data_IF_379186376635
#
_entry.id   IF_379186376635
#
_cell.length_a   1.000
_cell.length_b   1.000
_cell.length_c   1.000
_cell.angle_alpha   90.00
_cell.angle_beta   90.00
_cell.angle_gamma   90.00
#
_symmetry.space_group_name_H-M   'P 1'
#
loop_
_entity.id
_entity.type
_entity.pdbx_description
1 polymer ?
#
# COMPACT_ATOMS: atom_id res chain seq x y z
N UNK A 1 -6.92 -12.54 -4.88
CA UNK A 1 -6.51 -11.15 -5.50
C UNK A 1 -6.77 -9.83 -4.48
N UNK A 2 -5.86 -9.25 -4.58
CA UNK A 2 -5.92 -7.71 -3.52
C UNK A 2 -5.12 -6.55 -4.45
N UNK A 3 -5.61 -5.29 -3.90
CA UNK A 3 -4.85 -4.30 -4.72
C UNK A 3 -3.67 -4.08 -4.20
N UNK A 4 -2.45 -3.91 -4.94
CA UNK A 4 -1.31 -3.63 -4.31
C UNK A 4 -0.67 -2.06 -4.20
N UNK A 5 -0.07 -1.92 -3.34
CA UNK A 5 0.63 -0.69 -3.46
C UNK A 5 1.75 -1.24 -3.71
N UNK A 6 2.61 -0.12 -5.20
CA UNK A 6 3.78 -0.51 -5.52
C UNK A 6 4.67 1.03 -5.55
N UNK A 7 5.43 0.92 -6.18
CA UNK A 7 6.63 1.59 -6.31
C UNK A 7 6.49 3.23 -6.27
N UNK A 8 5.39 3.70 -6.64
CA UNK A 8 4.99 4.96 -6.93
C UNK A 8 4.94 5.70 -5.24
N UNK A 9 4.37 4.79 -4.74
CA UNK A 9 4.42 4.99 -3.47
C UNK A 9 5.72 5.56 -1.92
N UNK A 10 6.69 4.87 -2.73
CA UNK A 10 7.46 5.14 -2.23
C UNK A 10 8.06 6.28 -1.74
N UNK A 11 8.28 6.55 -0.47
CA UNK A 11 8.31 8.49 -0.03
C UNK A 11 7.50 9.50 -0.32
N UNK A 12 6.62 8.93 -0.77
CA UNK A 12 5.51 9.96 -0.72
C UNK A 12 4.06 10.03 0.28
N UNK A 13 3.61 8.23 0.32
CA UNK A 13 3.03 8.46 1.87
C UNK A 13 1.58 9.00 2.07
N UNK A 14 1.22 9.14 1.04
CA UNK A 14 0.04 10.65 1.18
C UNK A 14 -1.03 10.19 1.76
N UNK A 15 -1.81 8.97 2.23
CA UNK A 15 -2.84 8.57 3.34
C UNK A 15 -4.41 9.14 2.29
N UNK A 16 -4.43 9.62 1.17
CA UNK A 16 -5.53 9.55 0.51
C UNK A 16 -6.43 8.37 0.24
N UNK A 17 -5.82 7.21 -0.33
CA UNK A 17 -6.35 5.92 -0.08
C UNK A 17 -7.10 5.00 1.32
N UNK A 18 -6.45 5.93 2.17
CA UNK A 18 -6.71 5.11 3.53
C UNK A 18 -8.54 5.49 4.12
N UNK A 19 -8.48 6.90 3.84
CA UNK A 19 -9.96 7.15 3.75
C UNK A 19 -11.47 6.88 3.16
N UNK A 20 -10.87 6.19 1.74
CA UNK A 20 -11.99 5.71 1.08
C UNK A 20 -12.20 4.36 1.06
N UNK A 21 -11.24 3.25 1.97
CA UNK A 21 -10.83 1.99 2.30
C UNK A 21 -12.49 1.51 3.10
N UNK A 22 -13.53 0.37 2.18
CA UNK A 22 -14.73 0.09 3.22
C UNK A 22 -14.10 -0.89 4.17
N UNK A 23 -13.45 -1.18 4.40
CA UNK A 23 -12.48 -2.35 5.42
C UNK A 23 -11.51 -2.19 5.78
N UNK A 24 -11.38 -0.89 6.02
CA UNK A 24 -9.42 -0.08 6.65
C UNK A 24 -8.53 -0.85 6.41
N UNK A 25 -8.19 -1.57 5.39
CA UNK A 25 -7.13 -2.48 5.34
C UNK A 25 -5.75 -1.77 4.65
N UNK A 26 -6.15 -0.18 4.83
CA UNK A 26 -4.44 0.13 3.83
C UNK A 26 -3.92 0.78 5.76
N UNK A 27 -2.72 0.58 5.44
CA UNK A 27 -1.84 0.67 6.72
C UNK A 27 -0.20 1.00 6.53
N UNK A 28 0.21 1.81 7.68
CA UNK A 28 2.21 1.80 7.41
C UNK A 28 2.41 3.42 7.68
N UNK A 29 3.34 3.66 7.40
CA UNK A 29 4.57 2.86 7.00
C UNK A 29 5.17 2.25 8.07
N UNK A 30 4.65 2.32 9.24
CA UNK A 30 5.20 1.85 10.52
C UNK A 30 4.20 0.89 11.27
N UNK A 31 3.10 0.96 11.87
CA UNK A 31 2.27 0.28 12.15
C UNK A 31 1.59 -0.73 11.32
N UNK A 32 1.14 -1.80 11.33
CA UNK A 32 0.24 -2.55 11.06
C UNK A 32 -1.38 -2.24 10.93
N UNK A 33 -1.63 -1.61 12.22
CA UNK A 33 -2.98 -0.98 12.35
C UNK A 33 -3.31 0.40 12.54
N UNK A 34 -2.23 1.49 12.18
CA UNK A 34 -2.02 2.66 12.45
C UNK A 34 -3.17 3.28 11.31
N UNK A 35 -3.62 2.96 9.85
CA UNK A 35 -4.52 3.68 9.38
C UNK A 35 -3.31 4.98 8.69
N UNK A 36 -2.64 4.88 8.49
CA UNK A 36 -1.20 6.10 7.87
C UNK A 36 -1.30 7.04 8.60
N UNK A 37 -2.05 7.50 10.17
CA UNK A 37 -2.09 8.47 10.91
C UNK A 37 -0.96 8.60 11.70
N UNK A 38 0.24 7.98 11.45
CA UNK A 38 1.54 7.90 12.09
C UNK A 38 2.37 8.90 10.52
N UNK A 39 1.80 8.97 9.65
CA UNK A 39 2.33 10.20 8.60
C UNK A 39 2.00 11.57 9.07
N UNK A 40 1.10 11.92 9.24
CA UNK A 40 0.97 13.35 10.33
C UNK A 40 1.86 14.00 10.91
N UNK A 41 2.24 13.16 11.32
CA UNK A 41 3.90 13.20 12.56
C UNK A 41 5.61 13.22 12.16
N UNK A 42 5.78 12.62 10.72
CA UNK A 42 6.44 12.35 10.45
C UNK A 42 7.29 13.57 9.49
N UNK A 43 8.60 13.64 9.23
CA UNK A 43 9.26 14.68 8.29
C UNK A 43 9.40 13.47 7.16
N UNK A 44 9.89 14.66 6.42
CA UNK A 44 9.91 13.86 4.56
C UNK A 44 10.91 13.29 5.06
N UNK A 45 12.13 13.27 5.50
CA UNK A 45 13.44 12.78 5.87
C UNK A 45 13.37 11.32 6.58
N UNK A 46 12.04 11.36 7.24
CA UNK A 46 11.40 10.36 8.05
C UNK A 46 10.79 9.18 7.27
N UNK A 47 10.32 9.35 5.76
CA UNK A 47 9.51 8.88 4.98
C UNK A 47 10.68 8.42 3.81
N UNK A 48 11.39 8.71 4.08
CA UNK A 48 12.44 8.24 2.97
C UNK A 48 12.40 6.55 3.08
N UNK A 49 12.46 5.60 1.57
CA UNK A 49 12.34 4.36 1.52
C UNK A 49 11.12 3.74 2.21
N UNK A 50 9.86 4.67 2.53
CA UNK A 50 8.57 4.40 3.45
C UNK A 50 7.49 4.38 2.56
N UNK A 51 6.56 3.64 2.81
CA UNK A 51 5.42 3.66 1.66
C UNK A 51 4.05 2.63 2.33
N UNK A 52 3.13 2.91 2.27
CA UNK A 52 1.65 2.06 2.90
C UNK A 52 1.75 1.02 2.34
N UNK A 53 0.68 0.20 2.87
CA UNK A 53 0.77 -1.27 2.58
C UNK A 53 -1.13 -1.68 2.42
N UNK A 54 -1.55 -2.37 1.65
CA UNK A 54 -2.57 -3.42 1.86
C UNK A 54 -2.82 -4.36 2.05
N UNK A 55 -3.54 -4.69 3.06
CA UNK A 55 -3.39 -6.10 3.37
C UNK A 55 -4.70 -7.27 2.80
N UNK A 56 -3.57 -7.81 2.13
CA UNK A 56 -3.91 -8.87 1.38
C UNK A 56 -5.46 -9.85 1.85
N UNK A 57 -5.23 -10.11 2.61
CA UNK A 57 -6.09 -11.01 3.49
C UNK A 57 -7.77 -10.48 4.01
N UNK A 58 -7.75 -9.03 3.83
CA UNK A 58 -8.65 -8.20 3.66
C UNK A 58 -9.57 -7.58 3.36
N UNK A 59 -8.31 -7.15 2.29
CA UNK A 59 -8.69 -6.28 0.96
C UNK A 59 -9.86 -6.98 0.16
N UNK A 60 -11.20 -6.43 -0.31
CA UNK A 60 -12.54 -7.01 -0.53
C UNK A 60 -12.54 -6.84 -2.00
N UNK A 61 -11.31 -6.18 -2.68
CA UNK A 61 -11.17 -6.08 -4.25
C UNK A 61 -12.63 -4.99 -4.62
N UNK A 62 -12.54 -3.94 -3.92
CA UNK A 62 -13.82 -2.85 -4.01
C UNK A 62 -13.30 -1.79 -5.24
N UNK A 63 -11.88 -1.88 -5.03
CA UNK A 63 -11.29 -0.61 -5.92
C UNK A 63 -11.36 0.88 -5.68
N UNK A 64 -12.18 1.77 -4.80
CA UNK A 64 -12.38 2.55 -4.32
C UNK A 64 -11.24 3.35 -4.12
N UNK A 65 -9.93 2.80 -3.46
CA UNK A 65 -8.45 3.32 -3.33
C UNK A 65 -8.13 3.87 -4.39
N UNK A 66 -7.58 2.95 -5.77
CA UNK A 66 -7.60 3.42 -7.20
C UNK A 66 -7.31 4.93 -7.36
N UNK A 67 -8.22 5.64 -7.62
CA UNK A 67 -8.79 6.68 -8.22
C UNK A 67 -8.10 7.78 -7.30
N UNK A 68 -8.15 7.61 -5.84
CA UNK A 68 -7.31 8.66 -4.85
C UNK A 68 -5.72 8.31 -4.22
N UNK A 69 -5.46 7.67 -5.71
CA UNK A 69 -4.09 7.95 -5.13
C UNK A 69 -2.91 9.16 -6.17
N UNK A 70 -2.89 9.65 -5.68
CA UNK A 70 -1.95 11.54 -6.22
C UNK A 70 -0.98 11.14 -7.11
N UNK A 71 -0.69 9.41 -7.00
CA UNK A 71 0.68 9.11 -7.55
C UNK A 71 0.36 8.02 -8.41
N UNK A 72 -0.59 7.32 -8.41
CA UNK A 72 -1.10 6.21 -9.31
C UNK A 72 -0.13 5.02 -8.65
N UNK A 73 0.02 4.35 -7.27
CA UNK A 73 0.65 3.97 -6.81
C UNK A 73 0.10 2.53 -6.22
N UNK A 74 -1.63 2.32 -6.75
CA UNK A 74 -2.41 1.40 -6.32
C UNK A 74 -2.61 0.70 -7.73
N UNK A 75 -2.25 -0.86 -8.06
CA UNK A 75 -2.67 -1.62 -8.83
C UNK A 75 -3.20 -2.21 -8.65
N UNK A 76 -3.91 -3.30 -9.75
CA UNK A 76 -5.20 -4.42 -9.19
C UNK A 76 -5.53 -5.75 -8.95
N UNK A 77 -4.13 -6.10 -8.86
CA UNK A 77 -3.88 -7.23 -8.42
C UNK A 77 -2.33 -7.25 -8.27
N UNK A 78 -1.66 -8.41 -7.96
CA UNK A 78 -0.24 -8.67 -8.17
C UNK A 78 0.39 -9.11 -9.23
N UNK A 79 0.12 -9.42 -10.11
CA UNK A 79 0.75 -9.48 -11.57
C UNK A 79 0.59 -8.11 -12.64
N UNK A 80 -0.27 -7.72 -12.40
CA UNK A 80 -0.26 -5.93 -12.77
C UNK A 80 0.94 -5.13 -11.65
N UNK A 81 1.11 -5.04 -10.79
CA UNK A 81 1.93 -4.86 -9.89
C UNK A 81 3.05 -5.30 -10.71
N UNK A 82 3.71 -6.44 -10.35
CA UNK A 82 4.91 -6.90 -11.15
C UNK A 82 4.85 -6.62 -12.33
N UNK A 83 4.02 -6.29 -13.88
CA UNK A 83 4.41 -5.83 -15.10
C UNK A 83 5.17 -4.33 -14.57
N UNK A 84 3.98 -3.59 -13.97
CA UNK A 84 4.05 -2.00 -13.47
C UNK A 84 5.63 -1.49 -13.27
N UNK A 85 5.63 -1.85 -11.98
CA UNK A 85 7.63 -2.02 -10.99
C UNK A 85 8.15 -2.75 -11.71
N UNK A 86 8.00 -3.60 -12.80
CA UNK A 86 9.11 -4.80 -13.14
C UNK A 86 9.21 -5.43 -12.30
N UNK A 87 9.21 -5.88 -10.63
CA UNK A 87 9.65 -6.27 -10.02
C UNK A 87 8.61 -7.10 -8.78
N UNK A 88 8.56 -8.13 -8.10
CA UNK A 88 7.86 -8.43 -7.44
C UNK A 88 7.75 -7.92 -6.07
N UNK A 89 8.93 -6.79 -6.02
CA UNK A 89 9.17 -6.56 -4.37
C UNK A 89 8.25 -5.90 -3.94
N UNK A 90 7.61 -5.18 -4.31
CA UNK A 90 6.36 -3.98 -3.51
C UNK A 90 4.95 -4.96 -3.39
N UNK A 91 4.76 -6.28 -4.09
CA UNK A 91 3.98 -7.03 -4.10
C UNK A 91 4.28 -7.80 -2.45
N UNK A 92 5.43 -8.41 -2.20
CA UNK A 92 5.66 -9.47 -1.14
C UNK A 92 5.68 -8.03 -0.29
N UNK A 93 6.37 -7.16 -0.33
CA UNK A 93 6.36 -5.54 0.92
C UNK A 93 4.80 -5.96 1.71
N UNK A 94 3.61 -6.18 0.61
CA UNK A 94 2.51 -5.77 0.98
C UNK A 94 2.09 -6.77 2.10
N UNK A 95 2.37 -8.00 1.73
CA UNK A 95 2.23 -9.24 2.63
C UNK A 95 2.90 -9.38 3.47
N UNK A 96 4.48 -9.02 3.46
CA UNK A 96 5.33 -8.79 4.21
C UNK A 96 4.98 -7.99 5.83
N UNK A 97 4.66 -6.92 5.32
CA UNK A 97 4.31 -5.97 6.33
C UNK A 97 3.34 -6.62 7.81
N UNK A 98 1.83 -7.40 6.56
CA UNK A 98 1.46 -7.91 8.06
C UNK A 98 1.88 -9.37 8.21
N UNK A 99 3.05 -9.69 8.56
CA UNK A 99 3.11 -11.10 8.65
C UNK A 99 2.75 -12.03 7.64
N UNK A 100 2.06 -11.85 6.68
CA UNK A 100 2.26 -12.54 5.57
C UNK A 100 2.94 -13.21 4.25
N UNK A 101 3.26 -14.15 3.64
CA UNK A 101 4.00 -14.09 2.63
C UNK A 101 3.61 -14.19 1.49
N UNK A 102 3.79 -13.50 0.14
CA UNK A 102 3.48 -13.60 -1.40
C UNK A 102 4.28 -14.86 -1.86
N UNK A 103 3.46 -16.28 -2.34
CA UNK A 103 4.06 -17.52 -3.28
C UNK A 103 4.07 -17.35 -5.03
N UNK A 104 4.04 -16.39 -4.96
CA UNK A 104 3.41 -16.41 -6.60
C UNK A 104 1.71 -16.58 -7.15
#
# INVERSE_FOLDING_TARGET
>A
MSYIIGRPCVSTCDTACVAVCPVDCIHGPIKVDGAGAEVADMTKEQLVDKMLYINPDECIDCGACLPECPVDAIYEDEETAIEQDGTDEYVKKNYEFFGQEWNG
#
